data_IF_973202142583
#
_entry.id   IF_973202142583
#
_cell.length_a   1.000
_cell.length_b   1.000
_cell.length_c   1.000
_cell.angle_alpha   90.00
_cell.angle_beta   90.00
_cell.angle_gamma   90.00
#
_symmetry.space_group_name_H-M   'P 1'
#
loop_
_entity.id
_entity.type
_entity.pdbx_description
1 polymer ?
#
# COMPACT_ATOMS: atom_id res chain seq x y z
N UNK A 1 20.98 66.92 39.36
CA UNK A 1 19.85 65.86 39.59
C UNK A 1 20.03 65.08 37.82
N UNK A 2 20.97 64.03 37.90
CA UNK A 2 21.18 62.94 36.66
C UNK A 2 19.91 61.89 37.23
N UNK A 3 19.04 61.33 36.11
CA UNK A 3 18.36 60.66 35.78
C UNK A 3 18.78 59.67 34.67
N UNK A 4 19.36 58.61 35.60
CA UNK A 4 19.70 57.36 34.85
C UNK A 4 18.26 56.42 34.33
N UNK A 5 18.48 56.51 32.76
CA UNK A 5 17.79 55.81 32.33
C UNK A 5 18.63 54.51 31.70
N UNK A 6 17.96 53.47 32.56
CA UNK A 6 18.54 52.01 32.68
C UNK A 6 17.60 51.10 31.52
N UNK A 7 18.13 51.20 29.98
CA UNK A 7 17.86 50.22 28.80
C UNK A 7 17.73 48.80 29.40
N UNK A 8 16.59 48.70 29.68
CA UNK A 8 16.44 46.91 29.28
C UNK A 8 16.79 47.02 27.83
N UNK A 9 17.27 46.18 27.36
CA UNK A 9 17.21 45.23 26.35
C UNK A 9 16.91 43.50 26.24
N UNK A 10 15.80 43.30 26.57
CA UNK A 10 15.11 42.39 26.87
C UNK A 10 15.36 41.44 25.38
N UNK A 11 16.82 40.65 25.38
CA UNK A 11 16.98 39.46 24.34
C UNK A 11 16.00 38.30 24.26
N UNK A 12 15.10 38.38 23.38
CA UNK A 12 14.32 37.66 23.01
C UNK A 12 14.74 36.41 22.06
N UNK A 13 15.37 35.76 22.71
CA UNK A 13 15.82 34.34 22.04
C UNK A 13 14.36 34.23 21.56
N UNK A 14 14.17 34.19 20.33
CA UNK A 14 13.35 33.33 19.89
C UNK A 14 13.66 31.54 19.62
N UNK A 15 13.93 30.69 20.50
CA UNK A 15 14.13 29.55 19.94
C UNK A 15 13.27 28.90 19.11
N UNK A 16 14.16 29.01 17.53
CA UNK A 16 14.14 28.40 16.51
C UNK A 16 13.22 26.84 16.83
N UNK A 17 12.64 26.27 17.53
CA UNK A 17 12.36 25.06 18.08
C UNK A 17 12.02 24.26 16.68
N UNK A 18 12.71 24.65 15.55
CA UNK A 18 12.63 23.94 14.47
C UNK A 18 12.21 22.54 14.25
N UNK A 19 10.58 22.52 15.13
CA UNK A 19 10.50 20.84 14.83
C UNK A 19 10.57 20.46 13.01
N UNK A 20 11.27 19.47 13.56
CA UNK A 20 11.31 18.53 12.18
C UNK A 20 10.08 17.87 11.84
N UNK A 21 9.63 18.59 11.37
CA UNK A 21 7.78 18.28 10.47
C UNK A 21 8.93 16.90 9.89
N UNK A 22 7.75 15.96 9.59
CA UNK A 22 8.15 14.69 8.81
C UNK A 22 7.65 15.76 7.59
N UNK A 23 8.21 15.14 6.40
CA UNK A 23 7.74 15.79 5.26
C UNK A 23 6.13 15.54 5.00
N UNK A 24 5.12 16.03 4.49
CA UNK A 24 4.38 15.38 4.40
C UNK A 24 4.51 14.39 3.67
N UNK A 25 3.64 13.54 3.72
CA UNK A 25 3.56 12.01 2.56
C UNK A 25 2.82 12.43 1.53
N UNK A 26 3.54 11.86 0.26
CA UNK A 26 3.03 12.48 -1.08
C UNK A 26 1.50 12.05 -1.03
N UNK A 27 0.71 12.82 -1.48
CA UNK A 27 -1.16 12.37 -1.60
C UNK A 27 -0.88 11.09 -2.48
N UNK A 28 -1.46 9.87 -2.22
CA UNK A 28 -1.71 9.34 -3.40
C UNK A 28 -2.64 9.16 -4.42
N UNK A 29 -2.29 9.59 -5.38
CA UNK A 29 -3.67 9.85 -6.62
C UNK A 29 -4.04 8.39 -7.19
N UNK A 30 -4.98 8.29 -7.94
CA UNK A 30 -5.80 7.05 -8.35
C UNK A 30 -5.83 7.18 -9.93
N UNK A 31 -5.47 5.98 -10.82
CA UNK A 31 -5.41 5.90 -11.69
C UNK A 31 -6.46 6.76 -12.34
N UNK A 32 -5.91 8.10 -13.54
CA UNK A 32 -7.07 8.73 -14.16
C UNK A 32 -7.32 7.83 -15.35
N UNK A 33 -9.14 8.37 -15.54
CA UNK A 33 -9.70 7.18 -16.23
C UNK A 33 -10.16 5.96 -15.73
N UNK A 34 -9.97 5.14 -14.36
CA UNK A 34 -10.03 3.98 -14.26
C UNK A 34 -10.77 3.43 -15.04
N UNK A 35 -10.39 2.00 -15.62
CA UNK A 35 -11.12 1.16 -16.18
C UNK A 35 -11.47 0.20 -15.39
N UNK A 36 -12.59 0.04 -14.73
CA UNK A 36 -13.15 -1.35 -13.49
C UNK A 36 -13.09 -2.77 -14.50
N UNK A 37 -13.61 -2.63 -15.47
CA UNK A 37 -13.80 -4.13 -16.65
C UNK A 37 -12.28 -4.70 -16.97
N UNK A 38 -11.71 -3.50 -17.24
CA UNK A 38 -10.51 -4.07 -17.58
C UNK A 38 -9.05 -4.02 -16.77
N UNK A 39 -9.46 -4.20 -15.48
CA UNK A 39 -9.04 -4.62 -14.07
C UNK A 39 -9.21 -5.90 -13.81
N UNK A 40 -10.42 -6.43 -13.99
CA UNK A 40 -11.21 -8.23 -13.33
C UNK A 40 -9.64 -9.03 -14.57
N UNK A 41 -9.79 -9.96 -13.48
CA UNK A 41 -8.91 -11.20 -13.88
C UNK A 41 -7.73 -12.02 -13.19
N UNK A 42 -6.67 -12.40 -13.65
CA UNK A 42 -6.04 -12.98 -12.92
C UNK A 42 -4.49 -12.53 -12.37
N UNK A 43 -4.05 -11.92 -11.74
CA UNK A 43 -3.12 -10.87 -11.17
C UNK A 43 -1.74 -11.75 -10.26
N UNK A 44 -0.98 -11.67 -10.36
CA UNK A 44 -0.17 -12.47 -9.64
C UNK A 44 1.08 -11.30 -8.42
N UNK A 45 0.79 -11.33 -7.19
CA UNK A 45 1.71 -10.28 -6.17
C UNK A 45 3.02 -10.61 -6.40
N UNK A 46 3.67 -9.30 -7.52
CA UNK A 46 5.08 -9.52 -7.67
C UNK A 46 6.13 -8.54 -6.52
N UNK A 47 5.28 -7.46 -5.75
CA UNK A 47 6.29 -6.55 -4.91
C UNK A 47 4.96 -6.29 -3.98
N UNK A 48 5.70 -6.46 -2.53
CA UNK A 48 4.76 -5.99 -1.48
C UNK A 48 5.78 -4.70 -0.33
N UNK A 49 5.42 -3.96 0.23
CA UNK A 49 5.66 -3.21 0.99
C UNK A 49 4.77 -2.61 2.22
N UNK A 50 5.18 -2.57 3.55
CA UNK A 50 4.27 -2.42 4.55
C UNK A 50 5.08 -1.69 5.72
N UNK A 51 4.34 -1.42 6.13
CA UNK A 51 4.75 -0.41 7.46
C UNK A 51 4.91 -1.27 9.00
N UNK A 52 4.29 -2.97 8.46
CA UNK A 52 3.90 -3.43 9.59
C UNK A 52 5.10 -4.29 9.62
N UNK A 53 5.27 -4.63 11.08
CA UNK A 53 6.29 -5.58 11.88
C UNK A 53 6.04 -6.85 11.18
N UNK A 54 4.59 -7.39 11.01
CA UNK A 54 4.45 -8.85 10.21
C UNK A 54 5.52 -9.02 9.04
N UNK A 55 5.35 -8.25 8.08
CA UNK A 55 6.40 -8.33 6.96
C UNK A 55 7.65 -8.26 7.05
N UNK A 56 8.18 -7.38 8.25
CA UNK A 56 9.50 -7.87 8.53
C UNK A 56 10.42 -8.96 9.75
N UNK A 57 9.17 -10.00 9.73
CA UNK A 57 9.15 -11.50 10.36
C UNK A 57 8.70 -11.83 9.64
N UNK A 58 7.90 -11.88 8.73
CA UNK A 58 7.62 -13.00 7.65
C UNK A 58 7.80 -12.91 6.09
N UNK A 59 9.10 -11.72 5.96
CA UNK A 59 9.44 -11.79 4.65
C UNK A 59 9.98 -12.77 3.63
N UNK A 60 11.27 -13.02 4.41
CA UNK A 60 11.57 -14.70 4.11
C UNK A 60 10.92 -16.05 3.76
N UNK A 61 9.54 -16.01 4.18
CA UNK A 61 8.90 -17.02 3.70
C UNK A 61 8.05 -16.87 3.07
N UNK A 62 7.41 -15.63 2.74
CA UNK A 62 6.50 -15.28 1.31
C UNK A 62 6.85 -15.52 0.26
N UNK A 63 5.88 -16.22 -0.66
CA UNK A 63 6.18 -16.11 -1.88
C UNK A 63 4.72 -15.34 -2.69
N UNK A 64 4.90 -15.45 -3.96
CA UNK A 64 4.08 -14.92 -5.10
C UNK A 64 2.02 -15.24 -4.19
N UNK A 65 1.46 -14.63 -4.27
CA UNK A 65 -0.17 -14.80 -4.44
C UNK A 65 -0.52 -15.02 -5.85
N UNK A 66 -1.54 -15.75 -5.69
CA UNK A 66 -2.52 -15.61 -7.38
C UNK A 66 -3.69 -14.95 -6.69
N UNK A 67 -4.17 -14.07 -7.15
CA UNK A 67 -5.50 -13.14 -7.39
C UNK A 67 -5.92 -12.75 -8.40
N UNK A 68 -7.46 -13.10 -8.55
CA UNK A 68 -8.50 -13.53 -9.44
C UNK A 68 -9.16 -12.06 -8.88
N UNK A 69 -9.63 -10.96 -9.62
CA UNK A 69 -10.21 -9.95 -8.96
C UNK A 69 -11.60 -10.46 -10.34
N UNK A 70 -13.02 -10.11 -9.38
CA UNK A 70 -13.81 -10.93 -10.09
C UNK A 70 -15.07 -9.51 -10.19
N UNK A 71 -16.15 -9.01 -10.91
CA UNK A 71 -17.03 -7.93 -10.60
C UNK A 71 -18.39 -8.58 -9.30
N UNK A 72 -18.39 -7.37 -8.32
CA UNK A 72 -19.62 -7.54 -7.23
C UNK A 72 -20.40 -6.68 -7.73
N UNK A 73 -21.72 -6.98 -7.20
CA UNK A 73 -22.91 -7.00 -6.95
C UNK A 73 -22.84 -4.90 -7.15
N UNK A 74 -22.33 -4.45 -6.25
CA UNK A 74 -22.37 -2.82 -5.91
C UNK A 74 -21.15 -2.16 -7.12
N UNK A 75 -20.45 -2.81 -7.94
CA UNK A 75 -19.84 -2.26 -8.63
C UNK A 75 -18.26 -2.41 -8.33
N UNK A 76 -18.25 -2.47 -7.54
CA UNK A 76 -16.90 -3.04 -6.50
C UNK A 76 -16.50 -4.20 -6.95
N UNK A 77 -15.39 -4.71 -6.40
CA UNK A 77 -14.98 -6.39 -6.82
C UNK A 77 -14.75 -7.44 -5.73
N UNK A 78 -14.62 -9.01 -5.63
CA UNK A 78 -14.61 -9.78 -5.14
C UNK A 78 -12.88 -10.08 -5.74
N UNK A 79 -11.61 -10.01 -5.27
CA UNK A 79 -10.72 -10.19 -4.91
C UNK A 79 -10.26 -11.27 -4.18
N UNK A 80 -10.11 -13.02 -5.06
CA UNK A 80 -9.73 -13.68 -3.87
C UNK A 80 -8.65 -13.89 -4.65
N UNK A 81 -7.54 -14.04 -3.42
CA UNK A 81 -6.48 -14.60 -3.00
C UNK A 81 -5.57 -16.09 -2.43
N UNK A 82 -5.35 -16.78 -3.49
CA UNK A 82 -4.69 -18.18 -3.41
C UNK A 82 -3.09 -17.75 -2.72
N UNK A 83 -2.52 -18.31 -1.96
CA UNK A 83 -1.13 -17.90 -1.08
C UNK A 83 -0.66 -19.36 -0.73
N UNK A 84 0.80 -19.62 -0.51
CA UNK A 84 1.02 -20.66 0.14
C UNK A 84 1.36 -20.47 1.83
N UNK A 85 0.46 -21.27 3.08
CA UNK A 85 0.85 -21.15 4.34
C UNK A 85 1.28 -22.54 5.10
N UNK A 86 2.67 -22.16 5.52
CA UNK A 86 2.26 -23.60 5.98
C UNK A 86 2.52 -24.92 5.32
N UNK A 87 2.94 -24.88 3.90
CA UNK A 87 2.88 -25.91 3.06
C UNK A 87 1.55 -26.07 2.18
N UNK A 88 0.79 -25.66 2.36
CA UNK A 88 -0.90 -25.63 2.24
C UNK A 88 -1.15 -24.44 1.37
N UNK A 89 -2.04 -24.55 0.25
CA UNK A 89 -2.45 -23.52 -0.26
C UNK A 89 -3.70 -22.97 0.56
N UNK A 90 -3.86 -21.81 0.72
CA UNK A 90 -4.80 -21.21 1.36
C UNK A 90 -5.81 -20.05 0.37
N UNK A 91 -7.04 -20.00 0.68
CA UNK A 91 -7.84 -18.74 -0.25
C UNK A 91 -8.14 -17.84 0.63
N UNK A 92 -7.87 -16.53 0.36
CA UNK A 92 -9.02 -15.84 0.97
C UNK A 92 -9.87 -14.81 0.28
N UNK A 93 -10.90 -14.07 0.21
CA UNK A 93 -11.40 -13.37 -0.72
C UNK A 93 -11.89 -11.75 -0.04
N UNK A 94 -11.48 -10.53 -0.52
CA UNK A 94 -11.69 -9.60 -0.27
C UNK A 94 -12.52 -9.09 -0.98
N UNK A 95 -14.07 -7.98 -0.27
CA UNK A 95 -14.69 -7.67 -0.86
C UNK A 95 -14.64 -5.95 -0.95
N UNK A 96 -14.12 -5.35 -1.64
CA UNK A 96 -13.61 -3.87 -2.24
C UNK A 96 -14.90 -3.21 -2.60
N UNK A 97 -15.13 -2.93 -2.13
CA UNK A 97 -16.57 -1.94 -1.84
C UNK A 97 -16.31 -0.58 -2.69
N UNK A 98 -17.18 0.10 -3.83
CA UNK A 98 -16.55 1.46 -3.95
C UNK A 98 -16.27 2.17 -3.32
N UNK A 99 -15.87 3.40 -3.32
CA UNK A 99 -15.65 4.46 -2.12
C UNK A 99 -14.99 5.75 -2.97
N UNK A 100 -16.36 6.56 -2.90
CA UNK A 100 -15.70 8.03 -4.15
C UNK A 100 -15.72 7.68 -5.48
N UNK A 101 -14.46 8.17 -5.56
CA UNK A 101 -13.84 8.33 -7.33
C UNK A 101 -13.81 6.62 -8.00
N UNK A 102 -13.65 6.16 -8.69
CA UNK A 102 -13.43 5.39 -9.67
C UNK A 102 -11.58 4.86 -9.50
N UNK A 103 -11.41 3.61 -9.30
CA UNK A 103 -10.28 3.15 -8.64
C UNK A 103 -9.96 3.54 -7.24
N UNK A 104 -11.05 4.25 -6.36
CA UNK A 104 -10.77 3.86 -4.95
C UNK A 104 -11.75 2.98 -4.19
N UNK A 105 -11.63 2.24 -3.15
CA UNK A 105 -12.73 1.19 -2.55
C UNK A 105 -12.13 1.44 -0.94
N UNK A 106 -12.75 0.71 -0.34
CA UNK A 106 -13.23 0.31 1.12
C UNK A 106 -13.00 -0.97 1.30
N UNK A 107 -12.42 -1.84 1.93
CA UNK A 107 -12.38 -3.06 2.43
C UNK A 107 -12.53 -3.06 4.23
N UNK A 108 -13.59 -3.99 4.08
CA UNK A 108 -13.72 -4.40 5.73
C UNK A 108 -13.10 -5.56 6.34
N UNK A 109 -11.97 -5.12 6.87
CA UNK A 109 -11.23 -6.49 7.97
C UNK A 109 -12.47 -7.22 8.73
N UNK A 110 -12.73 -8.77 8.38
CA UNK A 110 -13.55 -8.96 9.16
C UNK A 110 -12.99 -9.43 10.67
N UNK A 111 -11.39 -9.81 10.84
CA UNK A 111 -11.14 -10.26 11.83
C UNK A 111 -11.15 -9.21 12.96
N UNK A 112 -10.58 -7.58 12.23
CA UNK A 112 -10.22 -6.97 13.22
C UNK A 112 -11.37 -5.29 13.36
N UNK A 113 -12.26 -5.86 12.40
CA UNK A 113 -13.17 -4.89 12.54
C UNK A 113 -12.52 -3.19 11.81
N UNK A 114 -11.71 -3.20 11.32
CA UNK A 114 -11.21 -2.16 10.76
C UNK A 114 -11.12 -1.81 9.41
N UNK A 115 -11.28 -0.77 9.08
CA UNK A 115 -11.69 -0.03 7.54
C UNK A 115 -10.59 0.32 6.85
N UNK A 116 -9.80 -0.08 5.55
CA UNK A 116 -8.76 0.25 4.98
C UNK A 116 -9.50 1.02 3.60
N UNK A 117 -8.75 1.90 3.62
CA UNK A 117 -8.92 2.73 1.90
C UNK A 117 -7.96 1.24 0.90
N UNK A 118 -8.39 1.47 -0.49
CA UNK A 118 -7.82 0.39 -1.87
C UNK A 118 -7.72 1.68 -2.43
N UNK A 119 -6.44 1.72 -3.15
CA UNK A 119 -6.53 2.78 -4.44
C UNK A 119 -5.44 1.78 -5.47
N UNK A 120 -6.48 2.43 -7.09
CA UNK A 120 -5.61 2.09 -7.77
C UNK A 120 -4.32 2.71 -8.21
N UNK A 121 -3.58 2.76 -8.15
CA UNK A 121 -3.10 4.08 -7.91
C UNK A 121 -2.43 4.42 -9.54
N UNK A 122 -2.09 3.43 -10.44
CA UNK A 122 -1.25 3.40 -11.60
C UNK A 122 -1.64 2.25 -12.19
N UNK A 123 -2.74 1.75 -13.01
CA UNK A 123 -2.13 0.67 -13.90
C UNK A 123 -2.04 0.60 -15.64
N UNK A 124 -1.74 -0.46 -16.51
CA UNK A 124 -1.86 -0.27 -17.72
C UNK A 124 -3.13 -1.23 -17.69
N UNK A 125 -3.38 -2.15 -17.10
CA UNK A 125 -4.22 -3.02 -17.45
C UNK A 125 -4.09 -4.46 -17.81
N UNK A 126 -2.73 -4.46 -18.90
CA UNK A 126 -2.10 -5.95 -19.34
C UNK A 126 -1.06 -6.36 -18.81
N UNK A 127 -0.44 -5.49 -18.05
CA UNK A 127 1.16 -6.15 -17.63
C UNK A 127 1.03 -5.63 -16.04
N UNK A 128 0.64 -4.71 -15.35
CA UNK A 128 0.79 -4.39 -14.29
C UNK A 128 0.07 -3.52 -13.47
N UNK A 129 -0.59 -3.21 -12.03
CA UNK A 129 -1.30 -2.53 -11.44
C UNK A 129 -0.33 -2.02 -10.48
N UNK A 130 -0.54 -1.10 -9.59
CA UNK A 130 -0.08 -0.89 -8.54
C UNK A 130 -1.20 0.04 -7.38
N UNK A 131 -1.20 -0.55 -5.75
CA UNK A 131 -2.13 -0.54 -5.18
C UNK A 131 -1.55 -0.25 -3.94
N UNK A 132 -2.29 0.81 -3.47
CA UNK A 132 -1.48 1.43 -2.26
C UNK A 132 -3.33 1.79 -0.99
N UNK A 133 -3.04 0.55 -0.13
CA UNK A 133 -3.55 0.73 0.89
C UNK A 133 -3.20 1.39 2.21
N UNK A 134 -4.23 1.66 2.85
CA UNK A 134 -4.29 2.60 4.57
C UNK A 134 -5.27 2.28 5.13
N UNK A 135 -5.43 2.12 6.41
CA UNK A 135 -6.09 2.09 7.39
C UNK A 135 -5.62 2.19 8.97
N UNK A 136 -6.58 2.52 10.07
CA UNK A 136 -5.74 2.41 11.28
C UNK A 136 -6.58 1.40 12.34
N UNK A 137 -5.71 0.80 12.46
CA UNK A 137 -6.02 -0.15 13.86
C UNK A 137 -6.77 0.46 15.17
N UNK A 138 -6.70 1.69 15.17
CA UNK A 138 -6.52 2.02 16.69
C UNK A 138 -6.19 3.64 16.86
N UNK A 139 -6.03 4.62 17.60
CA UNK A 139 -5.13 5.61 17.80
C UNK A 139 -4.00 5.34 17.96
N UNK A 140 -3.23 5.87 16.56
CA UNK A 140 -1.39 5.75 16.84
C UNK A 140 -0.97 4.38 16.00
N UNK A 141 -2.23 3.87 15.83
CA UNK A 141 -1.87 2.65 14.75
C UNK A 141 -2.18 2.43 13.44
N UNK A 142 -1.63 3.56 12.49
CA UNK A 142 -2.26 3.48 11.09
C UNK A 142 -1.46 2.22 10.75
N UNK A 143 -1.74 1.42 9.12
CA UNK A 143 -1.36 0.80 8.09
C UNK A 143 -1.09 1.50 7.03
N UNK A 144 0.12 1.09 6.33
CA UNK A 144 -0.15 1.19 5.28
C UNK A 144 0.38 0.12 4.68
N UNK A 145 0.13 -0.33 3.57
CA UNK A 145 0.65 -1.10 2.05
C UNK A 145 0.50 -0.63 0.82
N UNK A 146 1.95 -0.90 -0.04
CA UNK A 146 1.90 -0.98 -1.38
C UNK A 146 1.72 -2.23 -1.60
N UNK A 147 1.00 -2.66 -3.17
CA UNK A 147 1.19 -3.77 -3.86
C UNK A 147 1.55 -3.88 -5.31
N UNK A 148 2.32 -4.00 -5.62
CA UNK A 148 3.06 -4.79 -7.29
C UNK A 148 1.91 -5.89 -7.54
N UNK A 149 1.24 -5.24 -8.70
CA UNK A 149 0.28 -7.40 -9.28
C UNK A 149 1.08 -6.68 -10.78
N UNK A 150 1.35 -7.93 -10.86
CA UNK A 150 1.89 -8.39 -12.25
C UNK A 150 1.01 -8.92 -12.97
N UNK A 151 0.52 -9.18 -14.24
CA UNK A 151 -0.52 -10.45 -14.66
C UNK A 151 1.00 -11.96 -15.42
N UNK A 152 1.91 -11.72 -14.83
CA UNK A 152 2.91 -12.51 -15.43
C UNK A 152 3.60 -12.78 -13.66
N UNK A 153 4.06 -14.15 -13.60
CA UNK A 153 4.97 -14.17 -12.63
C UNK A 153 6.79 -13.43 -12.31
N UNK A 154 7.01 -13.30 -13.65
CA UNK A 154 7.84 -12.65 -13.82
C UNK A 154 8.07 -11.11 -14.53
N UNK A 155 7.45 -10.35 -13.67
CA UNK A 155 7.61 -9.05 -13.62
C UNK A 155 8.87 -8.18 -14.44
N UNK A 156 9.00 -7.26 -15.42
CA UNK A 156 9.77 -6.58 -15.95
C UNK A 156 10.45 -5.73 -15.09
N UNK A 157 11.99 -5.90 -15.05
CA UNK A 157 13.07 -4.94 -14.17
C UNK A 157 12.55 -3.90 -14.00
N UNK A 158 11.87 -2.54 -14.88
CA UNK A 158 11.55 -1.84 -14.74
C UNK A 158 10.28 -1.42 -14.35
N UNK A 159 9.42 -2.62 -13.49
CA UNK A 159 8.34 -2.56 -13.15
C UNK A 159 8.63 -2.57 -11.46
N UNK A 160 9.78 -3.48 -11.13
CA UNK A 160 10.41 -3.25 -10.18
C UNK A 160 10.98 -1.64 -9.52
N UNK A 161 11.57 -1.14 -10.36
CA UNK A 161 12.11 -0.14 -10.18
C UNK A 161 10.97 0.96 -9.99
N UNK A 162 9.96 0.71 -10.69
CA UNK A 162 8.76 1.85 -10.86
C UNK A 162 7.78 1.58 -9.28
N UNK A 163 7.69 0.13 -8.95
CA UNK A 163 7.36 0.27 -7.38
C UNK A 163 7.92 0.48 -6.19
N UNK A 164 9.70 0.41 -6.71
CA UNK A 164 10.40 0.81 -5.62
C UNK A 164 10.54 2.43 -5.26
N UNK A 165 10.67 2.73 -6.47
CA UNK A 165 10.04 4.75 -6.72
C UNK A 165 9.39 5.03 -5.97
N UNK A 166 8.34 4.23 -6.30
CA UNK A 166 6.64 4.83 -5.70
C UNK A 166 6.95 4.77 -4.44
N UNK A 167 7.19 3.16 -3.57
CA UNK A 167 7.23 2.84 -2.64
C UNK A 167 8.19 4.09 -1.28
N UNK A 168 9.49 4.38 -2.22
CA UNK A 168 10.01 5.12 -1.15
C UNK A 168 9.75 6.68 -1.58
N UNK A 169 8.76 7.29 -2.60
CA UNK A 169 8.07 8.18 -2.26
C UNK A 169 6.55 8.48 -1.39
N UNK A 170 6.62 7.29 -0.39
CA UNK A 170 5.35 7.20 0.04
C UNK A 170 6.19 7.10 1.77
N UNK A 171 7.42 6.82 1.21
CA UNK A 171 8.08 6.87 3.10
C UNK A 171 8.68 5.65 3.52
N UNK A 172 8.14 4.61 2.29
CA UNK A 172 8.69 3.09 2.94
C UNK A 172 10.05 2.95 2.66
N UNK A 173 11.10 2.36 3.67
CA UNK A 173 12.59 2.09 3.50
C UNK A 173 12.86 1.06 2.89
N UNK A 174 13.63 1.24 2.41
CA UNK A 174 14.32 -0.45 1.10
C UNK A 174 13.92 -2.18 2.06
N UNK A 175 13.98 -2.06 3.34
CA UNK A 175 14.13 -3.44 4.60
C UNK A 175 12.78 -3.41 4.10
N UNK A 176 11.69 -2.61 4.18
CA UNK A 176 9.99 -2.98 4.13
C UNK A 176 9.48 -3.14 2.97
N UNK A 177 10.53 -2.86 1.95
CA UNK A 177 10.19 -3.36 0.23
C UNK A 177 10.49 -4.73 -0.01
N UNK A 178 9.65 -5.43 -0.08
CA UNK A 178 9.46 -7.11 -0.52
C UNK A 178 9.11 -7.55 -1.94
N UNK A 179 10.22 -8.09 -2.98
CA UNK A 179 9.75 -8.52 -4.24
C UNK A 179 9.55 -9.96 -3.77
N UNK A 180 8.18 -11.05 -4.01
CA UNK A 180 7.46 -11.95 -3.95
C UNK A 180 8.41 -13.14 -5.16
N UNK A 181 9.46 -13.94 -4.28
CA UNK A 181 9.47 -14.87 -5.51
C UNK A 181 8.79 -15.52 -6.04
N UNK A 182 8.90 -15.93 -7.40
CA UNK A 182 7.97 -17.15 -7.97
C UNK A 182 7.90 -18.60 -7.17
N UNK A 183 6.70 -18.77 -7.51
CA UNK A 183 5.96 -19.98 -7.00
C UNK A 183 5.68 -20.69 -7.84
N UNK A 184 5.77 -22.51 -8.29
CA UNK A 184 4.35 -23.02 -8.50
C UNK A 184 3.51 -23.20 -7.91
N UNK A 185 3.95 -23.72 -6.45
CA UNK A 185 2.82 -23.61 -5.43
C UNK A 185 1.53 -23.03 -5.67
N UNK A 186 0.39 -23.56 -5.28
CA UNK A 186 -1.23 -22.82 -5.55
C UNK A 186 -1.28 -22.05 -6.50
N UNK A 187 -0.66 -21.98 -7.99
CA UNK A 187 -0.88 -21.12 -9.19
C UNK A 187 -1.66 -22.20 -9.84
N UNK A 188 -2.19 -23.03 -9.87
CA UNK A 188 -2.52 -24.19 -10.98
C UNK A 188 -4.20 -23.84 -10.46
N UNK A 189 -4.89 -23.73 -11.43
CA UNK A 189 -6.58 -23.66 -11.24
C UNK A 189 -7.28 -24.77 -10.67
N UNK A 190 -7.75 -24.83 -9.88
CA UNK A 190 -8.52 -25.74 -9.53
C UNK A 190 -9.89 -25.94 -10.39
#
# INVERSE_FOLDING_TARGET
MVTHHTLWMGLVLLGLLGGLQAAPEAQVSVQPNFQPDKFLGRWFSAGLASNSSWLREKKAALSMCKSVVAPAADGGFNLTSTFLRKNQCETRTMLLQPAGSLGSYSYQSPHWGSTYSVSVVETDYDHYALLYSQGSKGPGEDFRMATLYSRTQTPRAELKEKFTAFCKAQGFTEDTIVFLPQTDKCMTEQ
#
